data_IF_064487545456
#
_entry.id   IF_064487545456
#
_cell.length_a   1.000
_cell.length_b   1.000
_cell.length_c   1.000
_cell.angle_alpha   90.00
_cell.angle_beta   90.00
_cell.angle_gamma   90.00
#
_symmetry.space_group_name_H-M   'P 1'
#
loop_
_entity.id
_entity.type
_entity.pdbx_description
1 polymer ?
#
# COMPACT_ATOMS: atom_id res chain seq x y z
N UNK A 1 11.81 51.50 -20.56
CA UNK A 1 13.03 51.42 -19.01
C UNK A 1 12.88 49.73 -18.73
N UNK A 2 11.59 49.55 -17.60
CA UNK A 2 11.30 48.71 -17.36
C UNK A 2 11.20 47.61 -18.01
N UNK A 3 11.20 47.27 -19.54
CA UNK A 3 10.74 46.11 -20.20
C UNK A 3 12.43 45.43 -20.37
N UNK A 4 13.67 46.79 -20.18
CA UNK A 4 14.97 46.35 -20.36
C UNK A 4 15.53 45.59 -19.02
N UNK A 5 14.92 46.03 -17.61
CA UNK A 5 15.17 45.60 -16.54
C UNK A 5 14.98 43.89 -16.20
N UNK A 6 13.60 44.03 -16.54
CA UNK A 6 13.10 42.48 -16.77
C UNK A 6 13.88 41.69 -16.96
N UNK A 7 14.16 41.56 -18.72
CA UNK A 7 15.49 41.23 -19.27
C UNK A 7 16.35 40.46 -19.10
N UNK A 8 17.23 41.78 -18.25
CA UNK A 8 18.39 41.85 -17.65
C UNK A 8 18.35 40.47 -15.85
N UNK A 9 17.40 41.01 -15.34
CA UNK A 9 16.67 39.86 -14.08
C UNK A 9 16.64 38.28 -14.89
N UNK A 10 15.54 38.65 -16.07
CA UNK A 10 15.74 36.94 -16.31
C UNK A 10 16.95 36.12 -17.01
N UNK A 11 17.81 36.79 -17.57
CA UNK A 11 19.58 36.65 -17.90
C UNK A 11 20.47 36.15 -16.64
N UNK A 12 19.98 37.08 -15.35
CA UNK A 12 20.88 37.01 -14.09
C UNK A 12 20.03 35.79 -13.48
N UNK A 13 18.61 35.28 -13.39
CA UNK A 13 18.05 34.23 -12.93
C UNK A 13 18.62 32.88 -13.82
N UNK A 14 18.40 33.08 -15.21
CA UNK A 14 19.00 32.14 -15.87
C UNK A 14 20.72 31.71 -16.00
N UNK A 15 21.49 32.85 -15.56
CA UNK A 15 22.90 32.35 -15.30
C UNK A 15 23.32 31.49 -14.09
N UNK A 16 22.72 32.08 -13.07
CA UNK A 16 22.77 31.42 -11.75
C UNK A 16 21.91 30.05 -11.60
N UNK A 17 20.73 30.09 -12.12
CA UNK A 17 20.17 28.62 -11.48
C UNK A 17 20.76 27.05 -12.53
N UNK A 18 21.52 27.44 -13.20
CA UNK A 18 22.56 26.28 -14.13
C UNK A 18 23.16 25.85 -13.34
N UNK A 19 23.25 25.47 -12.16
CA UNK A 19 23.58 24.41 -11.21
C UNK A 19 23.06 23.72 -9.67
N UNK A 20 21.83 24.63 -9.69
CA UNK A 20 20.88 23.86 -9.01
C UNK A 20 19.83 22.63 -9.67
N UNK A 21 20.19 22.07 -10.20
CA UNK A 21 19.24 20.94 -10.51
C UNK A 21 18.26 20.66 -11.41
N UNK A 22 18.25 20.33 -12.97
CA UNK A 22 16.98 20.25 -13.29
C UNK A 22 15.79 19.34 -12.73
N UNK A 23 15.89 18.88 -11.68
CA UNK A 23 15.03 17.86 -11.12
C UNK A 23 14.10 18.32 -10.80
N UNK A 24 14.15 19.64 -9.79
CA UNK A 24 12.70 20.45 -9.50
C UNK A 24 11.79 20.62 -10.54
N UNK A 25 12.00 20.68 -11.65
CA UNK A 25 11.70 21.32 -12.95
C UNK A 25 10.98 20.43 -13.62
N UNK A 26 11.65 19.12 -13.27
CA UNK A 26 11.49 17.48 -13.98
C UNK A 26 9.62 16.77 -12.85
N UNK A 27 10.14 17.12 -11.62
CA UNK A 27 8.71 16.81 -10.73
C UNK A 27 7.70 17.88 -11.20
N UNK A 28 7.92 19.16 -11.20
CA UNK A 28 6.82 20.28 -11.40
C UNK A 28 6.58 19.39 -12.98
N UNK A 29 7.25 19.29 -13.64
CA UNK A 29 6.69 19.06 -15.50
C UNK A 29 5.88 17.42 -15.21
N UNK A 30 6.13 16.64 -14.25
CA UNK A 30 5.67 15.21 -14.67
C UNK A 30 4.18 15.92 -13.24
N UNK A 31 3.95 16.58 -12.22
CA UNK A 31 2.90 16.64 -11.80
C UNK A 31 2.03 17.72 -12.48
N UNK A 32 2.38 18.36 -13.52
CA UNK A 32 1.93 19.38 -14.47
C UNK A 32 1.19 18.90 -15.33
N UNK A 33 2.05 17.50 -15.85
CA UNK A 33 1.25 16.60 -17.06
C UNK A 33 0.12 15.76 -16.23
N UNK A 34 0.58 15.17 -15.50
CA UNK A 34 -0.38 14.57 -14.27
C UNK A 34 -1.95 14.89 -14.17
N UNK A 35 -1.79 16.70 -13.27
CA UNK A 35 -2.67 17.12 -13.25
C UNK A 35 -3.20 17.81 -14.78
N UNK A 36 -2.43 18.28 -15.51
CA UNK A 36 -3.45 18.44 -17.06
C UNK A 36 -4.75 17.41 -17.47
N UNK A 37 -3.61 16.42 -17.49
CA UNK A 37 -4.87 14.93 -17.62
C UNK A 37 -5.79 14.87 -16.81
N UNK A 38 -5.84 14.75 -15.51
CA UNK A 38 -6.87 14.22 -15.13
C UNK A 38 -7.66 15.69 -14.58
N UNK A 39 -7.62 16.69 -14.29
CA UNK A 39 -7.65 18.08 -14.45
C UNK A 39 -7.62 18.94 -15.82
N UNK A 40 -8.57 18.74 -16.47
CA UNK A 40 -8.66 19.64 -18.09
C UNK A 40 -8.61 21.12 -16.67
N UNK A 41 -7.51 22.00 -17.39
CA UNK A 41 -7.04 23.13 -16.66
C UNK A 41 -8.38 23.57 -16.39
N UNK A 42 -8.01 23.48 -15.04
CA UNK A 42 -8.91 24.33 -13.96
C UNK A 42 -10.77 24.62 -13.84
N UNK A 43 -10.79 23.63 -14.51
CA UNK A 43 -12.61 23.71 -14.74
C UNK A 43 -13.58 22.25 -14.73
N UNK A 44 -13.56 20.85 -14.85
CA UNK A 44 -14.04 19.71 -14.81
C UNK A 44 -13.80 19.21 -13.45
N UNK A 45 -14.84 19.54 -12.49
CA UNK A 45 -14.76 18.70 -10.68
C UNK A 45 -15.04 17.28 -11.49
N UNK A 46 -16.12 16.94 -12.51
CA UNK A 46 -16.85 15.75 -12.53
C UNK A 46 -15.24 14.24 -13.32
N UNK A 47 -14.19 15.25 -13.96
CA UNK A 47 -13.36 14.32 -14.31
C UNK A 47 -11.92 14.22 -13.10
N UNK A 48 -12.14 15.07 -12.02
CA UNK A 48 -11.47 15.13 -10.88
C UNK A 48 -11.79 13.88 -10.02
N UNK A 49 -13.59 14.34 -9.72
CA UNK A 49 -13.97 13.26 -8.90
C UNK A 49 -14.41 11.99 -9.52
N UNK A 50 -14.37 11.46 -10.79
CA UNK A 50 -13.94 9.91 -11.77
C UNK A 50 -12.94 9.70 -11.44
N UNK A 51 -11.64 10.26 -11.48
CA UNK A 51 -10.45 10.04 -11.27
C UNK A 51 -10.25 9.30 -9.56
N UNK A 52 -10.84 9.99 -8.51
CA UNK A 52 -10.63 9.73 -7.55
C UNK A 52 -11.57 9.03 -6.94
N UNK A 53 -12.46 8.60 -7.53
CA UNK A 53 -13.31 7.51 -7.32
C UNK A 53 -12.78 5.92 -7.88
N UNK A 54 -12.11 6.62 -9.31
CA UNK A 54 -10.95 5.04 -9.57
C UNK A 54 -10.09 4.69 -8.74
N UNK A 55 -9.44 5.80 -8.17
CA UNK A 55 -8.14 5.66 -7.27
C UNK A 55 -8.52 5.09 -5.73
N UNK A 56 -9.87 5.25 -5.42
CA UNK A 56 -10.52 4.46 -4.53
C UNK A 56 -10.65 2.91 -4.99
N UNK A 57 -11.44 2.82 -5.81
CA UNK A 57 -12.24 1.70 -6.10
C UNK A 57 -10.58 0.81 -6.52
N UNK A 58 -9.52 1.37 -7.09
CA UNK A 58 -8.55 0.74 -7.08
C UNK A 58 -8.34 -0.15 -6.06
N UNK A 59 -8.10 1.04 -5.19
CA UNK A 59 -6.68 0.79 -3.53
C UNK A 59 -7.61 -0.69 -3.25
N UNK A 60 -9.20 -0.18 -3.17
CA UNK A 60 -10.15 -1.28 -2.58
C UNK A 60 -9.81 -2.59 -3.29
N UNK A 61 -9.68 -3.15 -4.59
CA UNK A 61 -9.71 -3.59 -5.42
C UNK A 61 -8.66 -4.91 -4.90
N UNK A 62 -7.12 -3.74 -5.09
CA UNK A 62 -6.18 -4.32 -4.72
C UNK A 62 -5.90 -5.29 -3.47
N UNK A 63 -6.08 -4.29 -2.56
CA UNK A 63 -6.46 -4.53 -0.89
C UNK A 63 -7.15 -5.89 -1.17
N UNK A 64 -8.68 -6.45 -1.19
CA UNK A 64 -8.98 -8.00 -1.77
C UNK A 64 -7.99 -8.49 -2.13
N UNK A 65 -7.45 -8.02 -3.20
CA UNK A 65 -7.00 -9.41 -4.41
C UNK A 65 -5.94 -9.61 -3.19
N UNK A 66 -5.05 -8.56 -2.48
CA UNK A 66 -4.05 -9.60 -1.72
C UNK A 66 -4.18 -9.97 -0.62
N UNK A 67 -5.44 -9.30 0.36
CA UNK A 67 -5.79 -10.56 1.16
C UNK A 67 -6.17 -11.90 0.79
N UNK A 68 -6.78 -11.94 -0.65
CA UNK A 68 -7.08 -13.50 -0.97
C UNK A 68 -5.69 -14.44 -1.51
N UNK A 69 -4.42 -13.90 -2.18
CA UNK A 69 -3.47 -14.30 -3.09
C UNK A 69 -2.04 -14.56 -1.92
N UNK A 70 -2.14 -13.80 -1.03
CA UNK A 70 -1.45 -13.93 -0.17
C UNK A 70 -0.32 -15.05 -0.01
N UNK A 71 -1.55 -16.05 0.38
CA UNK A 71 -1.18 -17.25 1.09
C UNK A 71 -0.70 -18.11 0.02
N UNK A 72 -1.25 -17.64 -1.54
CA UNK A 72 -0.65 -17.98 -2.60
C UNK A 72 0.46 -17.90 -3.35
N UNK A 73 1.12 -16.42 -2.86
CA UNK A 73 2.04 -15.95 -2.84
C UNK A 73 3.16 -16.31 -2.15
N UNK A 74 3.02 -16.56 -0.91
CA UNK A 74 3.78 -17.14 0.25
C UNK A 74 4.24 -18.60 -0.06
N UNK A 75 3.30 -19.17 -1.15
CA UNK A 75 3.91 -20.85 -1.25
C UNK A 75 5.19 -20.42 -2.35
N UNK A 76 4.99 -19.65 -3.29
CA UNK A 76 6.41 -19.77 -4.04
C UNK A 76 7.37 -19.27 -3.27
N UNK A 77 8.97 -19.62 -3.76
CA UNK A 77 10.46 -19.69 -3.73
C UNK A 77 10.65 -18.30 -3.83
N UNK A 78 11.45 -17.60 -3.02
CA UNK A 78 11.90 -16.37 -2.59
C UNK A 78 12.51 -16.02 -3.90
N UNK A 79 13.43 -16.89 -4.63
CA UNK A 79 13.83 -17.07 -5.68
C UNK A 79 13.11 -16.76 -7.08
N UNK A 80 11.65 -17.01 -7.00
CA UNK A 80 10.62 -17.27 -8.31
C UNK A 80 10.30 -15.69 -8.34
N UNK A 81 9.92 -15.05 -6.59
CA UNK A 81 9.21 -13.86 -6.85
C UNK A 81 10.46 -12.50 -7.14
N UNK A 82 11.16 -12.47 -6.74
CA UNK A 82 12.75 -11.99 -7.01
C UNK A 82 12.50 -11.90 -8.24
N UNK A 83 12.47 -13.16 -9.52
CA UNK A 83 12.73 -13.07 -11.11
C UNK A 83 11.31 -12.32 -11.29
N UNK A 84 9.46 -12.81 -10.42
CA UNK A 84 9.17 -12.01 -11.16
C UNK A 84 8.82 -10.21 -10.91
N UNK A 85 9.48 -10.22 -10.10
CA UNK A 85 9.77 -8.42 -9.76
C UNK A 85 10.27 -7.90 -10.68
N UNK A 86 11.58 -8.36 -11.32
CA UNK A 86 12.42 -7.87 -12.20
C UNK A 86 11.95 -7.91 -13.36
N UNK A 87 10.88 -8.83 -14.09
CA UNK A 87 9.68 -8.74 -15.41
C UNK A 87 8.93 -7.56 -15.00
N UNK A 88 8.09 -7.52 -13.38
CA UNK A 88 7.11 -6.43 -13.67
C UNK A 88 7.99 -5.22 -13.65
N UNK A 89 9.13 -5.00 -13.12
CA UNK A 89 9.78 -4.26 -13.37
C UNK A 89 9.84 -3.50 -14.77
N UNK A 90 10.72 -4.60 -15.43
CA UNK A 90 10.99 -4.16 -16.93
C UNK A 90 9.93 -4.08 -17.79
N UNK A 91 8.74 -4.20 -17.70
CA UNK A 91 7.37 -4.10 -17.88
C UNK A 91 7.17 -2.69 -18.04
N UNK A 92 7.37 -2.16 -16.51
CA UNK A 92 7.30 -0.68 -16.39
C UNK A 92 7.78 0.23 -17.03
N UNK A 93 8.95 -0.02 -16.76
CA UNK A 93 10.23 0.54 -17.90
C UNK A 93 9.92 0.58 -18.99
N UNK A 94 9.01 -0.45 -19.71
CA UNK A 94 8.91 -0.48 -21.27
C UNK A 94 7.80 0.15 -21.42
N UNK A 95 6.72 0.41 -20.28
CA UNK A 95 5.88 1.20 -20.35
C UNK A 95 6.08 2.68 -20.48
N UNK A 96 6.81 2.97 -19.32
CA UNK A 96 7.54 4.27 -19.37
C UNK A 96 8.55 4.93 -20.39
N UNK A 97 8.72 4.07 -21.17
CA UNK A 97 9.73 4.58 -22.78
C UNK A 97 8.35 4.80 -23.92
N UNK A 98 7.62 4.18 -23.71
CA UNK A 98 6.50 4.13 -24.84
C UNK A 98 6.08 5.21 -24.23
N UNK A 99 5.22 5.84 -23.45
CA UNK A 99 4.52 7.22 -22.93
C UNK A 99 5.27 8.29 -23.62
N UNK A 100 6.45 8.51 -24.56
CA UNK A 100 6.30 9.41 -25.55
C UNK A 100 7.74 10.27 -25.11
N UNK A 101 8.41 10.15 -26.21
CA UNK A 101 9.16 11.18 -26.51
C UNK A 101 9.51 12.98 -26.52
N UNK A 102 8.91 13.39 -25.09
CA UNK A 102 9.14 15.05 -25.13
C UNK A 102 9.62 14.63 -23.62
N UNK A 103 9.99 13.81 -22.76
CA UNK A 103 10.78 14.51 -21.46
C UNK A 103 12.51 13.80 -21.72
N UNK A 104 13.05 14.75 -21.40
CA UNK A 104 14.67 14.48 -21.38
C UNK A 104 15.09 13.21 -21.40
N UNK A 105 16.56 12.53 -21.92
CA UNK A 105 16.98 11.74 -22.27
C UNK A 105 17.78 10.94 -21.12
N UNK A 106 17.98 12.41 -20.10
CA UNK A 106 18.67 12.09 -18.91
C UNK A 106 17.51 11.83 -17.51
N UNK A 107 16.51 12.44 -17.78
CA UNK A 107 15.58 12.01 -16.57
C UNK A 107 15.30 10.64 -16.52
N UNK A 108 15.42 9.97 -17.90
CA UNK A 108 14.91 8.32 -17.65
C UNK A 108 15.97 7.57 -17.08
N UNK A 109 17.72 7.91 -17.67
CA UNK A 109 18.55 7.47 -17.17
C UNK A 109 18.64 7.35 -15.57
N UNK A 110 18.10 8.84 -15.01
CA UNK A 110 18.47 8.91 -13.58
C UNK A 110 17.88 8.05 -12.88
N UNK A 111 16.25 7.93 -13.53
CA UNK A 111 14.68 6.79 -12.94
C UNK A 111 15.46 5.70 -12.98
N UNK A 112 16.14 5.25 -13.72
CA UNK A 112 16.91 4.12 -14.37
C UNK A 112 17.88 3.55 -13.11
N UNK A 113 18.78 4.61 -12.78
CA UNK A 113 19.75 4.66 -11.83
C UNK A 113 19.27 4.53 -10.28
N UNK A 114 18.11 5.64 -10.03
CA UNK A 114 17.38 4.92 -8.63
C UNK A 114 16.52 3.65 -8.72
N UNK A 115 16.11 3.27 -9.46
CA UNK A 115 15.30 2.27 -9.74
C UNK A 115 16.19 0.50 -9.39
N UNK A 116 17.45 0.98 -10.44
CA UNK A 116 18.65 -0.08 -10.19
C UNK A 116 19.02 -0.40 -8.88
N UNK A 117 19.34 1.15 -8.66
CA UNK A 117 19.87 1.39 -6.91
C UNK A 117 18.95 0.56 -5.81
N UNK A 118 17.60 1.16 -6.00
CA UNK A 118 16.13 0.04 -5.46
C UNK A 118 15.98 -0.85 -5.36
N UNK A 119 16.55 -1.34 -6.48
CA UNK A 119 16.62 -3.53 -7.10
C UNK A 119 17.79 -3.73 -6.15
N UNK A 120 19.00 -3.52 -6.26
CA UNK A 120 20.38 -4.14 -5.71
C UNK A 120 20.21 -3.81 -3.80
N UNK A 121 19.68 -2.55 -3.71
CA UNK A 121 19.38 -2.83 -2.12
C UNK A 121 18.06 -4.15 -1.96
N UNK A 122 17.21 -4.11 -2.85
CA UNK A 122 16.18 -5.55 -2.37
C UNK A 122 17.13 -6.56 -2.70
N UNK A 123 18.02 -6.86 -3.88
CA UNK A 123 19.02 -8.05 -3.34
C UNK A 123 19.38 -8.03 -2.33
N UNK A 124 20.26 -7.03 -1.58
CA UNK A 124 20.86 -6.75 -0.49
C UNK A 124 20.30 -7.80 0.40
N UNK A 125 19.03 -7.23 0.79
CA UNK A 125 18.08 -7.65 1.47
C UNK A 125 16.95 -8.87 1.39
N UNK A 126 18.16 -9.93 1.68
CA UNK A 126 17.54 -11.12 1.82
C UNK A 126 16.61 -11.42 2.68
N UNK A 127 15.90 -10.20 3.50
CA UNK A 127 14.68 -10.70 4.63
C UNK A 127 13.25 -10.33 3.93
N UNK A 128 12.51 -10.77 5.14
CA UNK A 128 11.11 -11.28 4.47
C UNK A 128 9.95 -10.32 4.14
N UNK A 129 10.50 -9.27 3.66
CA UNK A 129 10.32 -7.81 2.82
C UNK A 129 10.02 -7.87 1.48
N UNK A 130 10.70 -9.18 0.97
CA UNK A 130 10.03 -9.52 -0.55
C UNK A 130 9.00 -9.45 -1.05
N UNK A 131 7.70 -9.92 -0.27
CA UNK A 131 6.41 -10.37 -0.56
C UNK A 131 5.83 -8.91 -0.73
N UNK A 132 5.54 -8.26 0.15
CA UNK A 132 4.99 -6.67 0.77
C UNK A 132 5.93 -5.85 -0.77
N UNK A 133 6.99 -5.85 -0.85
CA UNK A 133 7.84 -5.27 -2.02
C UNK A 133 7.38 -5.64 -3.49
N UNK A 134 6.79 -7.00 -3.92
CA UNK A 134 6.16 -7.71 -5.20
C UNK A 134 4.66 -6.98 -5.07
N UNK A 135 4.20 -6.77 -4.22
CA UNK A 135 2.78 -6.34 -3.90
C UNK A 135 2.48 -5.09 -4.40
N UNK A 136 3.66 -4.37 -3.94
CA UNK A 136 3.81 -2.79 -3.91
C UNK A 136 3.85 -2.33 -5.48
N UNK A 137 4.87 -3.54 -6.09
CA UNK A 137 4.72 -2.81 -7.29
C UNK A 137 4.03 -3.30 -8.16
N UNK A 138 2.98 -4.29 -8.54
CA UNK A 138 1.62 -4.49 -9.05
C UNK A 138 0.99 -3.67 -8.63
N UNK A 139 0.73 -3.16 -7.16
CA UNK A 139 -0.02 -2.22 -7.26
C UNK A 139 0.45 -0.60 -8.42
N UNK A 140 1.68 -0.62 -8.22
CA UNK A 140 2.04 0.47 -8.88
C UNK A 140 1.65 0.33 -9.53
N UNK A 141 1.72 -0.77 -11.12
CA UNK A 141 2.12 -1.16 -12.17
C UNK A 141 0.51 -0.93 -12.24
N UNK A 142 -0.32 -1.32 -11.51
CA UNK A 142 -1.91 -1.11 -11.97
C UNK A 142 -2.09 0.20 -11.94
N UNK A 143 -1.57 1.07 -11.11
CA UNK A 143 -2.28 2.53 -10.85
C UNK A 143 -1.85 3.27 -12.07
N UNK A 144 -0.25 2.83 -12.78
CA UNK A 144 -0.15 3.56 -13.84
C UNK A 144 -1.27 2.76 -14.86
N UNK A 145 -1.49 1.39 -15.48
CA UNK A 145 -2.51 1.03 -16.16
C UNK A 145 -3.64 1.63 -15.75
N UNK A 146 -4.26 2.04 -15.20
CA UNK A 146 -5.24 2.28 -14.82
C UNK A 146 -5.30 3.98 -15.09
N UNK A 147 -4.36 4.23 -15.08
CA UNK A 147 -4.26 6.33 -15.49
C UNK A 147 -4.10 6.10 -16.57
N UNK A 148 -3.72 4.89 -17.56
CA UNK A 148 -3.40 5.40 -18.70
C UNK A 148 -4.65 4.73 -19.59
N UNK A 149 -5.74 3.79 -19.10
CA UNK A 149 -7.04 3.32 -19.40
C UNK A 149 -7.88 4.42 -19.13
N UNK A 150 -7.76 5.47 -18.34
CA UNK A 150 -8.26 6.88 -18.01
C UNK A 150 -8.22 7.86 -18.96
N UNK A 151 -7.08 7.82 -19.48
CA UNK A 151 -6.83 8.88 -20.71
C UNK A 151 -6.79 8.43 -21.86
N UNK A 152 -7.70 7.47 -21.99
CA UNK A 152 -8.01 6.52 -23.42
C UNK A 152 -9.16 7.19 -24.14
N UNK A 153 -9.32 7.42 -25.39
CA UNK A 153 -10.18 8.62 -26.09
C UNK A 153 -10.88 7.80 -26.43
N UNK A 154 -11.18 6.43 -26.19
CA UNK A 154 -12.33 5.46 -26.88
C UNK A 154 -13.52 5.45 -25.59
N UNK A 155 -14.80 6.38 -26.18
CA UNK A 155 -15.71 6.87 -25.22
C UNK A 155 -16.68 5.71 -24.64
N UNK A 156 -16.47 4.14 -25.22
CA UNK A 156 -16.98 3.18 -24.30
C UNK A 156 -15.91 2.76 -23.49
N UNK A 157 -14.78 2.42 -23.36
CA UNK A 157 -13.79 2.13 -22.32
C UNK A 157 -13.93 3.01 -21.60
N UNK A 158 -14.12 4.29 -21.77
CA UNK A 158 -14.28 5.05 -20.16
C UNK A 158 -15.26 5.03 -19.54
N UNK A 159 -16.38 4.39 -20.40
CA UNK A 159 -17.81 4.26 -19.62
C UNK A 159 -17.93 3.48 -19.00
N UNK A 160 -17.12 2.25 -19.58
CA UNK A 160 -17.05 0.99 -18.91
C UNK A 160 -15.85 1.06 -17.21
N UNK A 161 -15.29 1.73 -17.78
CA UNK A 161 -14.36 1.60 -16.37
C UNK A 161 -15.18 2.85 -15.31
N UNK A 162 -15.73 3.91 -15.56
CA UNK A 162 -16.49 4.44 -14.78
C UNK A 162 -17.21 3.62 -13.93
N UNK A 163 -18.29 2.97 -14.69
CA UNK A 163 -18.92 2.07 -14.36
C UNK A 163 -18.78 0.86 -13.06
N UNK A 164 -17.81 0.13 -13.51
CA UNK A 164 -17.21 -0.31 -12.72
C UNK A 164 -16.56 -0.02 -11.16
N UNK A 165 -15.94 1.01 -11.96
CA UNK A 165 -15.43 1.93 -10.41
C UNK A 165 -16.10 2.12 -9.21
N UNK A 166 -17.54 2.96 -10.23
CA UNK A 166 -18.73 3.57 -9.31
C UNK A 166 -19.33 2.27 -8.34
N UNK A 167 -19.71 1.00 -9.20
CA UNK A 167 -19.96 0.16 -8.77
C UNK A 167 -19.09 -0.26 -7.39
N UNK A 168 -17.60 -0.72 -7.46
CA UNK A 168 -16.58 -0.90 -6.97
C UNK A 168 -16.62 0.18 -5.47
N UNK A 169 -17.08 1.46 -5.62
CA UNK A 169 -17.14 2.34 -4.66
C UNK A 169 -18.44 2.43 -3.37
N UNK A 170 -19.56 2.24 -4.43
CA UNK A 170 -20.81 1.45 -3.55
C UNK A 170 -20.39 0.39 -2.77
N UNK A 171 -19.93 -0.79 -3.28
CA UNK A 171 -19.29 -1.72 -2.18
C UNK A 171 -18.37 -1.66 -1.18
N UNK A 172 -17.57 -0.74 -1.40
CA UNK A 172 -16.56 -0.09 -0.34
C UNK A 172 -17.28 0.97 1.15
N UNK A 173 -18.08 0.96 0.19
CA UNK A 173 -19.07 2.15 1.47
C UNK A 173 -20.06 1.26 2.00
N UNK A 174 -20.62 0.36 1.80
CA UNK A 174 -20.90 -0.45 2.62
C UNK A 174 -20.25 -1.59 3.16
N UNK A 175 -19.19 -2.27 3.02
CA UNK A 175 -18.76 -3.06 3.62
C UNK A 175 -17.81 -2.67 4.62
N UNK A 176 -16.82 -1.49 3.99
CA UNK A 176 -15.63 -1.02 4.42
C UNK A 176 -15.48 0.33 4.40
N UNK A 177 -15.97 1.09 4.73
CA UNK A 177 -16.04 2.76 4.13
C UNK A 177 -14.64 3.48 5.03
N UNK A 178 -14.17 2.79 5.76
CA UNK A 178 -12.76 3.37 6.61
C UNK A 178 -11.90 3.20 4.94
N UNK A 179 -11.57 2.19 3.90
CA UNK A 179 -10.75 2.04 2.82
C UNK A 179 -11.11 3.59 2.07
N UNK A 180 -11.89 4.41 2.01
CA UNK A 180 -11.97 5.91 1.56
C UNK A 180 -10.94 6.83 2.23
N UNK A 181 -10.78 6.52 3.53
CA UNK A 181 -9.65 7.54 4.10
C UNK A 181 -8.30 7.23 4.47
N UNK A 182 -7.85 8.06 3.34
CA UNK A 182 -6.23 7.56 2.66
C UNK A 182 -4.99 7.36 4.00
N UNK A 183 -5.12 7.55 4.86
CA UNK A 183 -4.46 7.79 6.15
C UNK A 183 -4.82 6.46 7.13
N UNK A 184 -5.77 5.90 7.26
CA UNK A 184 -6.48 4.61 7.37
C UNK A 184 -5.65 3.49 7.19
N UNK A 185 -4.82 3.13 6.37
CA UNK A 185 -4.12 2.02 6.29
C UNK A 185 -2.65 2.30 6.28
N UNK A 186 -2.08 3.51 6.83
CA UNK A 186 -1.11 3.93 7.58
C UNK A 186 -0.82 3.85 8.63
N UNK A 187 -2.02 4.12 9.82
CA UNK A 187 -2.46 4.44 10.80
C UNK A 187 -3.08 3.20 11.46
N UNK A 188 -4.12 2.51 11.00
CA UNK A 188 -4.61 1.69 11.56
C UNK A 188 -4.63 0.35 10.41
N UNK A 189 -3.76 0.03 9.93
CA UNK A 189 -3.88 -1.31 8.89
C UNK A 189 -4.48 -2.57 9.37
N UNK A 190 -4.15 -3.06 10.81
CA UNK A 190 -5.01 -3.94 11.20
C UNK A 190 -6.12 -4.18 11.42
N UNK A 191 -6.97 -2.75 11.44
CA UNK A 191 -8.80 -2.42 11.23
C UNK A 191 -9.00 -3.08 10.07
N UNK A 192 -8.02 -2.58 8.63
CA UNK A 192 -8.20 -3.21 7.53
C UNK A 192 -9.10 -4.48 6.83
N UNK A 193 -8.14 -5.35 7.58
CA UNK A 193 -8.01 -6.70 7.17
C UNK A 193 -8.67 -7.53 8.01
N UNK A 194 -9.04 -8.74 8.32
CA UNK A 194 -9.73 -9.71 9.07
C UNK A 194 -8.03 -10.45 9.41
N UNK A 195 -7.61 -10.67 11.05
CA UNK A 195 -6.83 -11.32 11.22
C UNK A 195 -6.89 -12.82 11.42
N UNK A 196 -6.08 -13.32 10.35
CA UNK A 196 -6.31 -14.61 10.90
C UNK A 196 -5.65 -15.51 11.75
N UNK A 197 -4.88 -14.97 12.62
CA UNK A 197 -4.05 -15.19 13.66
C UNK A 197 -5.54 -15.05 14.78
N UNK A 198 -5.88 -13.96 14.58
CA UNK A 198 -7.25 -13.82 16.16
C UNK A 198 -8.18 -14.98 15.51
N UNK A 199 -8.63 -15.35 14.52
CA UNK A 199 -9.23 -16.33 13.70
C UNK A 199 -8.94 -17.86 14.26
N UNK A 200 -7.69 -18.06 14.06
CA UNK A 200 -7.18 -19.52 14.15
C UNK A 200 -6.80 -18.94 16.50
N UNK A 201 -6.39 -18.36 16.94
CA UNK A 201 -6.45 -18.21 17.95
C UNK A 201 -7.94 -18.53 18.54
N UNK A 202 -9.36 -17.72 17.99
CA UNK A 202 -10.78 -18.85 18.61
C UNK A 202 -10.84 -20.04 18.17
N UNK A 203 -10.12 -20.19 16.97
CA UNK A 203 -10.70 -21.82 17.13
C UNK A 203 -10.23 -22.88 17.65
N UNK A 204 -8.88 -22.02 18.58
CA UNK A 204 -8.50 -23.34 19.84
C UNK A 204 -9.38 -23.45 21.19
N UNK A 205 -8.67 -24.37 21.80
CA UNK A 205 -9.58 -25.25 22.77
C UNK A 205 -9.37 -24.09 23.80
N UNK A 206 -10.34 -23.67 25.48
CA UNK A 206 -10.07 -22.84 25.92
C UNK A 206 -8.47 -23.09 27.24
N UNK A 207 -8.57 -24.17 27.13
CA UNK A 207 -7.25 -24.69 27.53
C UNK A 207 -5.70 -24.37 26.96
N UNK A 208 -5.83 -24.24 25.64
CA UNK A 208 -4.88 -24.12 24.82
C UNK A 208 -4.49 -22.73 24.94
N UNK A 209 -5.66 -22.02 25.07
CA UNK A 209 -5.83 -20.77 25.26
C UNK A 209 -4.90 -20.17 26.43
N UNK A 210 -5.55 -20.50 27.64
CA UNK A 210 -4.88 -20.36 28.75
C UNK A 210 -3.37 -20.28 29.00
N UNK A 211 -2.73 -21.85 28.51
CA UNK A 211 -1.48 -22.17 28.50
C UNK A 211 -0.52 -21.41 27.64
N UNK A 212 -0.86 -21.01 26.55
CA UNK A 212 -0.44 -20.20 25.45
C UNK A 212 -0.31 -18.63 26.07
N UNK A 213 -1.14 -18.52 27.22
CA UNK A 213 -0.70 -16.96 27.80
C UNK A 213 0.12 -17.01 28.64
N UNK A 214 -0.04 -18.22 29.72
CA UNK A 214 0.96 -18.47 30.84
C UNK A 214 2.52 -18.87 29.86
N UNK A 215 2.87 -19.63 28.99
CA UNK A 215 4.22 -19.87 28.68
C UNK A 215 4.30 -18.05 28.03
N UNK A 216 3.83 -17.26 27.81
CA UNK A 216 3.80 -15.93 27.22
C UNK A 216 4.71 -15.07 28.89
N UNK A 217 3.69 -15.41 29.31
CA UNK A 217 4.13 -14.69 30.79
C UNK A 217 4.99 -15.37 31.63
N UNK A 218 5.80 -16.44 31.14
CA UNK A 218 6.74 -17.11 31.91
C UNK A 218 6.24 -17.48 33.45
N UNK A 219 5.12 -17.49 33.47
CA UNK A 219 4.39 -17.37 34.93
C UNK A 219 4.23 -19.15 34.52
N UNK A 220 4.85 -20.36 35.20
CA UNK A 220 5.01 -21.44 35.13
C UNK A 220 4.08 -22.34 36.03
N UNK A 221 2.90 -22.04 35.86
CA UNK A 221 1.92 -22.97 36.53
C UNK A 221 0.69 -23.07 35.19
N UNK A 222 1.54 -24.61 34.85
CA UNK A 222 0.84 -24.77 33.94
C UNK A 222 -1.01 -25.65 34.22
N UNK A 223 -1.45 -24.79 33.60
CA UNK A 223 -3.13 -25.19 33.91
C UNK A 223 -3.42 -26.86 33.52
N UNK A 224 -2.67 -27.43 33.85
CA UNK A 224 -3.25 -28.92 33.72
C UNK A 224 -4.53 -28.78 34.07
N UNK A 225 -5.29 -28.99 32.51
CA UNK A 225 -6.69 -29.63 32.62
C UNK A 225 -7.92 -29.37 33.80
N UNK A 226 -9.29 -28.66 33.41
CA UNK A 226 -10.50 -28.73 33.84
C UNK A 226 -10.25 -27.68 34.87
N UNK A 227 -10.14 -26.45 35.23
CA UNK A 227 -10.80 -25.38 35.71
C UNK A 227 -12.08 -24.60 34.64
N UNK A 228 -12.73 -24.45 35.29
CA UNK A 228 -14.46 -23.55 34.79
C UNK A 228 -13.71 -22.20 34.80
N UNK A 229 -12.77 -21.86 33.60
CA UNK A 229 -12.31 -20.58 33.20
C UNK A 229 -13.43 -19.87 33.09
N UNK A 230 -13.26 -18.74 33.74
CA UNK A 230 -14.45 -17.37 33.24
C UNK A 230 -14.16 -16.99 32.19
N UNK A 231 -15.34 -16.89 31.41
CA UNK A 231 -15.65 -16.26 30.00
C UNK A 231 -14.72 -14.58 30.36
N UNK A 232 -14.47 -13.99 31.17
CA UNK A 232 -13.44 -12.64 31.83
C UNK A 232 -11.92 -12.98 31.70
N UNK A 233 -11.93 -14.19 32.31
CA UNK A 233 -10.40 -14.93 31.80
C UNK A 233 -10.59 -15.13 30.74
N UNK A 234 -10.63 -15.85 30.25
CA UNK A 234 -10.69 -16.24 28.90
C UNK A 234 -10.19 -14.93 27.35
N UNK A 235 -11.15 -13.94 27.80
CA UNK A 235 -11.22 -12.78 26.60
C UNK A 235 -9.46 -12.21 27.13
N UNK A 236 -8.97 -11.71 28.48
CA UNK A 236 -8.12 -11.47 29.28
C UNK A 236 -6.59 -12.34 28.47
N UNK A 237 -7.15 -13.52 28.32
CA UNK A 237 -5.75 -14.16 27.98
C UNK A 237 -5.69 -13.98 26.61
N UNK A 238 -6.79 -13.66 25.98
CA UNK A 238 -6.57 -13.76 24.02
C UNK A 238 -6.26 -12.35 24.18
N UNK A 239 -6.12 -10.94 25.15
CA UNK A 239 -5.89 -10.07 24.21
C UNK A 239 -4.30 -10.10 24.50
N UNK A 240 -3.83 -10.59 26.12
CA UNK A 240 -2.38 -10.78 25.97
C UNK A 240 -2.19 -11.11 24.92
N UNK A 241 -2.20 -12.25 24.51
CA UNK A 241 -1.64 -13.29 23.46
C UNK A 241 -1.72 -12.28 22.09
N UNK A 242 -2.78 -11.55 21.67
CA UNK A 242 -2.81 -10.60 20.87
C UNK A 242 -1.89 -9.64 20.69
N UNK A 243 -1.90 -8.85 21.56
CA UNK A 243 -0.89 -8.10 22.37
C UNK A 243 0.89 -8.03 22.01
N UNK A 244 0.64 -9.17 22.62
CA UNK A 244 2.28 -10.35 22.76
C UNK A 244 2.52 -11.12 21.51
N UNK A 245 2.14 -11.02 20.50
CA UNK A 245 2.17 -12.25 19.12
C UNK A 245 3.39 -12.05 18.54
N UNK A 246 3.96 -10.94 18.33
CA UNK A 246 5.41 -11.04 18.33
C UNK A 246 5.90 -11.95 19.13
N UNK A 247 5.96 -12.21 20.84
CA UNK A 247 6.85 -13.01 21.32
C UNK A 247 6.64 -14.21 21.33
N UNK A 248 5.64 -15.17 20.58
CA UNK A 248 5.29 -16.27 19.84
C UNK A 248 6.63 -16.81 18.96
N UNK A 249 6.76 -15.53 18.68
CA UNK A 249 8.28 -15.87 16.95
C UNK A 249 9.11 -15.91 18.31
N UNK A 250 9.41 -15.51 19.17
CA UNK A 250 10.94 -15.10 19.42
C UNK A 250 11.28 -16.09 21.03
N UNK A 251 10.28 -17.20 21.52
CA UNK A 251 10.18 -17.80 22.40
C UNK A 251 11.64 -18.40 22.89
N UNK A 252 11.85 -18.53 23.98
CA UNK A 252 13.36 -19.16 23.86
C UNK A 252 13.01 -20.69 23.73
N UNK A 253 14.02 -21.97 23.57
CA UNK A 253 13.82 -23.12 22.97
C UNK A 253 13.20 -24.18 24.09
N UNK A 254 13.08 -23.80 25.50
CA UNK A 254 12.54 -24.22 26.28
C UNK A 254 10.94 -24.50 26.04
N UNK A 255 10.54 -23.32 26.29
CA UNK A 255 9.70 -22.40 25.92
C UNK A 255 8.34 -23.07 24.61
N UNK A 256 9.37 -23.21 23.83
CA UNK A 256 8.89 -23.19 22.05
C UNK A 256 8.69 -25.34 22.31
N UNK A 257 9.51 -25.63 23.04
CA UNK A 257 9.32 -27.12 23.40
C UNK A 257 8.47 -27.55 23.78
N UNK A 258 7.92 -26.64 24.58
CA UNK A 258 6.54 -27.02 26.13
C UNK A 258 5.13 -26.55 25.32
N UNK A 259 5.47 -25.35 24.41
CA UNK A 259 4.35 -24.98 23.57
C UNK A 259 4.35 -26.10 22.03
N UNK A 260 4.70 -26.37 21.71
CA UNK A 260 5.22 -27.37 20.71
C UNK A 260 4.41 -28.69 21.44
N UNK A 261 4.81 -29.37 22.48
CA UNK A 261 4.15 -30.37 23.39
C UNK A 261 2.43 -30.22 23.62
N UNK A 262 2.09 -28.74 24.30
CA UNK A 262 1.07 -28.68 24.42
C UNK A 262 0.37 -27.97 23.10
N UNK A 263 0.55 -27.90 22.10
CA UNK A 263 0.01 -27.51 21.33
C UNK A 263 -0.33 -28.20 19.93
N UNK A 264 1.21 -28.76 19.16
CA UNK A 264 1.05 -29.45 18.36
C UNK A 264 1.12 -29.41 17.45
N UNK A 265 0.69 -29.69 16.25
CA UNK A 265 0.48 -28.65 15.18
C UNK A 265 -0.31 -27.66 14.91
N UNK A 266 -1.12 -27.29 16.36
CA UNK A 266 -1.49 -25.85 15.72
C UNK A 266 -0.60 -24.68 15.89
N UNK A 267 -0.02 -25.12 17.06
CA UNK A 267 1.36 -23.97 16.87
C UNK A 267 2.32 -23.21 15.93
N UNK A 268 2.45 -24.47 15.49
CA UNK A 268 3.23 -24.00 14.06
C UNK A 268 2.15 -23.69 12.75
N UNK A 269 1.14 -23.63 12.83
CA UNK A 269 -0.13 -22.97 12.31
C UNK A 269 -0.49 -21.49 12.62
N UNK A 270 -0.67 -21.34 13.92
CA UNK A 270 -0.47 -19.91 14.83
C UNK A 270 0.63 -19.33 13.83
N UNK A 271 2.15 -19.84 14.29
CA UNK A 271 3.25 -18.81 13.96
C UNK A 271 3.26 -18.37 12.09
N UNK A 272 2.34 -19.68 11.46
CA UNK A 272 2.36 -18.96 10.04
C UNK A 272 1.69 -18.09 9.82
N UNK A 273 -0.07 -18.62 10.88
CA UNK A 273 -0.16 -17.08 10.32
C UNK A 273 0.17 -15.68 11.01
N UNK A 274 0.82 -15.97 12.12
CA UNK A 274 1.45 -14.53 12.44
C UNK A 274 1.94 -14.12 10.96
N UNK A 275 3.11 -14.49 10.98
CA UNK A 275 4.14 -14.13 10.15
C UNK A 275 2.84 -13.63 8.79
N UNK A 276 1.78 -14.35 8.29
CA UNK A 276 0.98 -13.80 7.08
C UNK A 276 -0.26 -12.52 7.20
N UNK A 277 -0.30 -12.47 8.32
CA UNK A 277 -0.91 -11.35 8.88
C UNK A 277 0.37 -10.12 9.31
N UNK A 278 1.54 -10.13 9.77
CA UNK A 278 2.61 -9.05 9.81
C UNK A 278 2.91 -8.69 8.26
N UNK A 279 2.58 -9.55 6.99
CA UNK A 279 2.89 -9.54 5.21
C UNK A 279 1.56 -8.77 5.03
N UNK A 280 0.62 -9.02 5.28
CA UNK A 280 -0.72 -8.47 5.01
C UNK A 280 0.04 -6.66 5.27
N UNK A 281 -0.18 -6.59 7.13
CA UNK A 281 -0.13 -5.60 7.55
C UNK A 281 0.88 -4.58 6.74
N UNK A 282 2.11 -4.88 6.52
CA UNK A 282 2.67 -4.33 5.55
C UNK A 282 2.85 -3.81 4.42
N UNK A 283 2.11 -4.84 3.31
CA UNK A 283 1.61 -4.70 2.50
C UNK A 283 0.48 -3.65 2.46
N UNK A 284 -0.14 -3.25 3.26
CA UNK A 284 -0.93 -2.37 3.44
C UNK A 284 -0.99 -1.24 4.00
N UNK A 285 0.33 -0.99 4.70
CA UNK A 285 0.94 -0.37 4.73
C UNK A 285 1.80 0.84 4.09
N UNK A 286 2.49 -0.54 3.31
CA UNK A 286 3.62 0.33 1.90
C UNK A 286 2.39 0.62 0.82
N UNK A 287 1.31 -0.08 0.17
CA UNK A 287 0.55 0.96 -0.56
C UNK A 287 -0.06 1.66 -0.33
N UNK A 288 -0.85 1.66 0.92
CA UNK A 288 -1.37 3.19 1.45
C UNK A 288 -0.81 4.59 1.62
N UNK A 289 0.56 4.27 1.44
CA UNK A 289 1.36 5.61 1.31
C UNK A 289 1.26 6.29 0.27
N UNK A 290 1.21 5.09 -0.93
CA UNK A 290 1.50 5.05 -2.57
C UNK A 290 -0.11 6.13 -2.45
N UNK A 291 -1.28 5.19 -2.21
CA UNK A 291 -3.14 5.58 -2.13
C UNK A 291 -2.85 6.86 -1.25
N UNK A 292 -2.38 7.43 -0.71
CA UNK A 292 -2.57 8.53 0.09
C UNK A 292 -1.87 10.13 -0.42
N UNK A 293 -0.65 9.80 -0.88
CA UNK A 293 0.20 10.85 -1.86
C UNK A 293 -1.33 11.05 -2.77
N UNK A 294 -1.51 10.08 -3.82
CA UNK A 294 -2.84 10.18 -4.94
C UNK A 294 -3.94 10.83 -4.09
N UNK A 295 -4.51 10.36 -3.16
CA UNK A 295 -5.81 11.18 -2.91
C UNK A 295 -5.42 12.64 -2.52
N UNK A 296 -4.87 13.17 -1.56
CA UNK A 296 -3.90 14.03 -1.22
C UNK A 296 -3.79 15.08 -2.43
N UNK A 297 -3.24 14.24 -3.82
CA UNK A 297 -2.97 15.44 -4.84
C UNK A 297 -4.59 15.63 -5.42
N UNK A 298 -5.76 14.63 -5.53
CA UNK A 298 -7.23 14.83 -5.88
C UNK A 298 -7.59 15.83 -4.86
N UNK A 299 -7.37 15.74 -3.59
CA UNK A 299 -8.35 16.86 -2.76
C UNK A 299 -7.37 18.11 -2.70
N UNK A 300 -5.98 18.56 -3.33
CA UNK A 300 -5.73 19.51 -3.73
C UNK A 300 -6.40 20.28 -4.62
N UNK A 301 -6.49 19.35 -6.01
CA UNK A 301 -6.75 19.48 -7.14
C UNK A 301 -8.51 19.95 -6.58
N UNK A 302 -9.35 19.73 -6.10
CA UNK A 302 -11.03 19.57 -6.05
C UNK A 302 -11.07 20.99 -5.08
N UNK A 303 -10.07 21.30 -4.09
CA UNK A 303 -10.39 22.30 -3.81
C UNK A 303 -9.77 23.64 -4.18
N UNK A 304 -8.58 23.65 -5.60
CA UNK A 304 -7.89 24.71 -6.48
C UNK A 304 -9.27 24.61 -7.29
N UNK A 305 -10.07 23.94 -7.45
CA UNK A 305 -11.39 24.14 -8.85
C UNK A 305 -12.43 25.05 -7.95
N UNK A 306 -13.14 24.41 -6.74
CA UNK A 306 -13.95 24.47 -6.19
C UNK A 306 -13.86 26.43 -5.55
N UNK A 307 -12.14 27.06 -5.07
CA UNK A 307 -11.90 28.43 -4.81
C UNK A 307 -12.68 29.18 -6.21
N UNK A 308 -11.94 28.77 -7.42
CA UNK A 308 -12.44 29.20 -8.68
C UNK A 308 -13.55 29.37 -9.22
N UNK A 309 -14.39 28.17 -8.97
CA UNK A 309 -16.06 28.47 -8.95
C UNK A 309 -16.71 29.08 -7.71
N UNK A 310 -16.51 29.33 -7.05
CA UNK A 310 -16.92 29.94 -5.50
C UNK A 310 -16.29 31.82 -5.95
N UNK A 311 -15.96 32.45 -6.77
CA UNK A 311 -15.71 33.65 -7.40
C UNK A 311 -16.52 33.88 -8.38
N UNK A 312 -17.41 33.65 -8.15
CA UNK A 312 -19.05 34.39 -8.90
C UNK A 312 -18.68 35.65 -8.90
N UNK A 313 -18.17 36.46 -9.69
CA UNK A 313 -18.72 38.22 -9.51
C UNK A 313 -19.93 38.26 -9.20
N UNK A 314 -20.39 39.07 -8.34
CA UNK A 314 -21.71 39.29 -8.19
C UNK A 314 -22.19 40.69 -8.78
#
# INVERSE_FOLDING_TARGET
ILKFEYLKFYRKISSLGKTMLDFTLWFDCVLLQVYRNTSNHHTNFLKILNFTILMISLYAFMGFVFSKTINFISSFNSVSIIIANYFILFALIMVFFNVKRQLHQQGSILFFGIFGIFIILMMLLLSPVYIPTFCFLIYFASILFFYLLFLCEIKLFVFILRLVAYGCLIVVIILKPQLINPFAGIFSSDKLYESQFEKSLNDLNTSAIINLASILQSDFNLHLKDQNISFAELNSAKALIVANKENLLKLNVANLNIAKEVLGEKYTELLKTINQDEITENTIKSTSVLYSIILLLCIFSLQKTARKNSIVPS
#
